data_IF_213380685896
#
_entry.id   IF_213380685896
#
_cell.length_a   1.000
_cell.length_b   1.000
_cell.length_c   1.000
_cell.angle_alpha   90.00
_cell.angle_beta   90.00
_cell.angle_gamma   90.00
#
_symmetry.space_group_name_H-M   'P 1'
#
loop_
_entity.id
_entity.type
_entity.pdbx_description
1 polymer ?
#
# COMPACT_ATOMS: atom_id res chain seq x y z
N UNK A 1 16.77 7.68 31.31
CA UNK A 1 16.10 8.32 30.57
C UNK A 1 17.06 10.00 30.25
N UNK A 2 16.52 10.88 30.86
CA UNK A 2 16.90 12.16 30.70
C UNK A 2 18.60 12.45 30.38
N UNK A 3 18.73 12.09 31.93
CA UNK A 3 20.36 12.24 32.52
C UNK A 3 21.62 11.71 31.53
N UNK A 4 20.90 10.00 30.89
CA UNK A 4 21.56 8.89 29.94
C UNK A 4 22.00 10.08 29.22
N UNK A 5 21.01 10.75 28.41
CA UNK A 5 21.10 11.40 27.11
C UNK A 5 21.67 13.08 27.61
N UNK A 6 22.57 13.06 28.43
CA UNK A 6 23.02 14.49 28.71
C UNK A 6 22.12 15.93 28.73
N UNK A 7 20.76 15.39 29.21
CA UNK A 7 19.41 16.40 29.44
C UNK A 7 20.01 16.32 31.55
N UNK A 8 19.80 17.92 32.07
CA UNK A 8 18.95 18.04 33.35
C UNK A 8 17.77 18.00 33.88
N UNK A 9 17.32 17.63 34.84
CA UNK A 9 15.97 17.56 35.78
C UNK A 9 15.56 18.44 36.36
N UNK A 10 15.23 19.04 36.55
CA UNK A 10 14.74 20.05 38.07
C UNK A 10 13.31 19.61 38.21
N UNK A 11 12.80 19.84 39.81
CA UNK A 11 11.75 20.00 40.19
C UNK A 11 10.83 21.26 40.27
N UNK A 12 11.60 22.40 39.79
CA UNK A 12 10.90 24.05 39.91
C UNK A 12 10.87 24.41 38.55
N UNK A 13 9.85 24.82 38.19
CA UNK A 13 10.18 25.51 36.96
C UNK A 13 10.28 26.85 37.07
N UNK A 14 11.34 27.10 36.21
CA UNK A 14 12.46 28.24 36.44
C UNK A 14 11.89 29.12 35.62
N UNK A 15 11.76 30.34 35.76
CA UNK A 15 11.13 31.38 34.55
C UNK A 15 12.28 32.00 34.07
N UNK A 16 12.31 31.77 32.64
CA UNK A 16 13.26 32.30 31.08
C UNK A 16 14.31 31.39 31.15
N UNK A 17 14.14 30.23 31.78
CA UNK A 17 15.15 28.94 31.33
C UNK A 17 14.51 28.25 30.09
N UNK A 18 15.30 27.74 29.06
CA UNK A 18 15.11 26.85 28.09
C UNK A 18 14.26 25.52 28.91
N UNK A 19 13.77 25.30 29.46
CA UNK A 19 13.39 24.04 30.70
C UNK A 19 11.91 23.61 29.98
N UNK A 20 11.70 22.68 29.79
CA UNK A 20 10.44 21.88 29.12
C UNK A 20 9.80 21.42 30.11
N UNK A 21 8.94 21.58 30.47
CA UNK A 21 7.65 21.22 31.04
C UNK A 21 7.58 19.85 30.68
N UNK A 22 7.39 18.90 31.73
CA UNK A 22 6.91 17.61 31.60
C UNK A 22 5.73 17.15 31.97
N UNK A 23 4.55 16.70 31.93
CA UNK A 23 3.44 16.09 32.53
C UNK A 23 2.72 15.70 31.40
N UNK A 24 2.07 14.29 32.43
CA UNK A 24 0.87 12.97 31.48
C UNK A 24 -0.47 13.64 32.51
N UNK A 25 -0.73 14.14 33.60
CA UNK A 25 -1.37 14.14 33.78
C UNK A 25 -1.75 15.63 35.09
N UNK A 26 -2.52 15.96 35.24
CA UNK A 26 -3.55 17.52 35.37
C UNK A 26 -3.45 17.56 37.50
N UNK A 27 -2.12 17.02 37.60
CA UNK A 27 -2.24 17.45 39.60
C UNK A 27 -2.32 18.60 39.46
N UNK A 28 -2.42 18.78 41.23
CA UNK A 28 -2.33 19.93 42.43
C UNK A 28 -1.28 20.86 40.87
N UNK A 29 0.05 20.99 40.97
CA UNK A 29 0.99 21.69 40.80
C UNK A 29 0.89 21.81 39.34
N UNK A 30 0.35 21.00 38.25
CA UNK A 30 0.11 21.19 36.79
C UNK A 30 -0.74 22.31 36.36
N UNK A 31 -2.44 22.26 37.15
CA UNK A 31 -3.18 22.79 37.23
C UNK A 31 -3.27 24.41 37.37
N UNK A 32 -1.95 24.09 38.64
CA UNK A 32 -1.92 25.98 39.03
C UNK A 32 -1.05 26.60 37.66
N UNK A 33 -0.03 25.62 37.22
CA UNK A 33 0.96 26.23 36.32
C UNK A 33 0.12 26.83 35.05
N UNK A 34 -1.08 25.98 34.81
CA UNK A 34 -2.18 26.20 33.83
C UNK A 34 -2.90 27.02 33.99
N UNK A 35 -3.63 27.45 35.34
CA UNK A 35 -3.83 28.89 35.58
C UNK A 35 -3.13 29.71 35.69
N UNK A 36 -2.15 29.90 35.42
CA UNK A 36 -1.18 30.87 35.72
C UNK A 36 -1.07 31.28 33.97
N UNK A 37 -1.56 30.97 32.81
CA UNK A 37 -1.88 31.84 31.88
C UNK A 37 -0.62 31.52 30.76
N UNK A 38 -0.09 31.23 30.85
CA UNK A 38 1.61 31.21 29.62
C UNK A 38 2.27 29.98 30.04
N UNK A 39 1.94 28.93 29.41
CA UNK A 39 2.78 27.72 29.96
C UNK A 39 2.38 26.42 29.37
N UNK A 40 4.17 26.08 28.60
CA UNK A 40 3.55 24.69 27.38
C UNK A 40 4.36 23.66 28.14
N UNK A 41 3.05 22.76 28.46
CA UNK A 41 3.62 21.26 28.72
C UNK A 41 3.80 20.44 28.04
N UNK A 42 4.64 19.36 27.93
CA UNK A 42 4.75 18.17 27.21
C UNK A 42 4.59 17.32 27.49
N UNK A 43 3.89 15.94 26.84
CA UNK A 43 4.32 14.88 27.18
C UNK A 43 4.72 14.13 27.14
N UNK A 44 5.48 12.86 28.02
CA UNK A 44 6.11 12.30 28.25
C UNK A 44 6.43 11.28 26.77
N UNK A 45 5.40 11.20 26.41
CA UNK A 45 5.40 10.40 25.05
C UNK A 45 6.35 11.31 24.08
N UNK A 46 6.76 12.67 23.93
CA UNK A 46 7.47 13.01 22.91
C UNK A 46 8.78 12.79 23.55
N UNK A 47 9.33 12.64 25.02
CA UNK A 47 10.65 11.82 25.29
C UNK A 47 11.04 10.28 24.65
N UNK A 48 9.63 9.57 24.64
CA UNK A 48 10.42 8.06 24.22
C UNK A 48 9.82 8.30 22.70
N UNK A 49 9.23 9.36 21.86
CA UNK A 49 9.15 9.18 20.51
C UNK A 49 11.10 9.70 19.77
N UNK A 50 11.01 10.82 20.85
CA UNK A 50 12.86 11.26 20.80
C UNK A 50 13.94 10.18 20.85
N UNK A 51 13.84 9.11 21.50
CA UNK A 51 14.74 8.13 21.81
C UNK A 51 14.42 6.91 21.00
N UNK A 52 13.24 6.78 20.90
CA UNK A 52 12.95 5.21 19.72
C UNK A 52 13.49 5.53 18.14
N UNK A 53 13.56 6.73 17.91
CA UNK A 53 14.18 7.37 16.55
C UNK A 53 15.64 7.47 16.36
N UNK A 54 16.47 6.64 15.44
CA UNK A 54 17.40 6.67 14.89
C UNK A 54 18.72 6.00 16.09
N UNK A 55 19.69 7.07 15.73
CA UNK A 55 20.79 7.37 17.42
C UNK A 55 20.80 7.93 18.38
N UNK A 56 19.27 8.47 18.86
CA UNK A 56 18.98 8.81 19.59
C UNK A 56 19.34 10.36 19.57
N UNK A 57 20.23 10.76 18.60
CA UNK A 57 20.89 12.43 19.15
C UNK A 57 19.86 13.24 18.63
N UNK A 58 19.27 13.39 17.71
CA UNK A 58 18.42 14.03 17.60
C UNK A 58 16.73 14.64 18.22
N UNK A 59 16.54 15.63 18.47
CA UNK A 59 15.45 16.27 19.45
C UNK A 59 14.15 16.33 18.37
N UNK A 60 13.46 15.49 18.51
CA UNK A 60 12.39 15.45 17.54
C UNK A 60 10.89 17.07 17.95
N UNK A 61 11.03 17.87 16.85
CA UNK A 61 9.54 18.73 16.61
C UNK A 61 8.47 18.65 16.98
N UNK A 62 8.06 19.67 18.00
CA UNK A 62 6.40 18.94 18.77
C UNK A 62 5.40 18.52 17.72
N UNK A 63 4.94 17.72 17.87
CA UNK A 63 3.51 17.41 17.25
C UNK A 63 2.11 17.54 17.96
N UNK A 64 1.19 17.36 17.50
CA UNK A 64 -0.38 17.64 18.09
C UNK A 64 -0.10 17.00 19.46
N UNK A 65 -0.16 15.29 19.38
CA UNK A 65 0.21 14.37 19.80
C UNK A 65 0.98 14.70 21.20
N UNK A 66 1.84 15.22 20.96
CA UNK A 66 3.15 15.70 22.26
C UNK A 66 2.84 16.34 22.89
N UNK A 67 1.48 17.13 22.67
CA UNK A 67 1.27 18.61 23.68
C UNK A 67 0.24 18.20 25.02
N UNK A 68 0.41 18.24 25.96
CA UNK A 68 -0.47 18.29 26.88
C UNK A 68 -1.44 19.07 27.52
N UNK A 69 -0.88 20.57 27.46
CA UNK A 69 -0.68 21.80 27.68
C UNK A 69 0.06 22.87 26.34
N UNK A 70 -0.68 23.52 25.46
CA UNK A 70 0.04 24.34 24.66
C UNK A 70 -0.33 26.48 24.48
N UNK A 71 0.39 26.62 24.66
CA UNK A 71 -0.08 28.44 23.90
C UNK A 71 -0.66 27.95 22.83
N UNK A 72 -0.77 28.58 22.04
CA UNK A 72 -1.60 29.06 20.49
C UNK A 72 -0.95 28.73 19.54
N UNK A 73 0.69 29.56 19.69
CA UNK A 73 2.16 29.55 19.52
C UNK A 73 2.73 28.26 19.14
N UNK A 74 2.42 27.42 20.23
CA UNK A 74 3.46 26.17 20.08
C UNK A 74 2.23 25.24 19.51
N UNK A 75 0.93 25.32 19.52
CA UNK A 75 0.08 24.84 19.07
C UNK A 75 0.14 24.73 17.52
N UNK A 76 0.15 25.95 16.81
CA UNK A 76 0.18 26.29 16.00
C UNK A 76 1.76 25.87 14.75
N UNK A 77 2.68 26.06 15.73
CA UNK A 77 4.13 25.40 15.21
C UNK A 77 3.91 23.72 15.29
N UNK A 78 3.45 23.28 16.23
CA UNK A 78 3.00 21.65 16.45
C UNK A 78 2.47 21.05 15.29
N UNK A 79 0.94 21.58 14.78
CA UNK A 79 0.07 21.33 13.72
C UNK A 79 1.21 21.34 12.03
N UNK A 80 2.58 22.13 12.23
CA UNK A 80 3.18 22.15 10.98
C UNK A 80 4.24 21.28 10.82
N UNK A 81 3.84 20.07 11.52
CA UNK A 81 4.91 19.08 11.66
C UNK A 81 4.01 17.66 11.45
N UNK A 82 3.00 17.85 11.04
CA UNK A 82 2.64 16.82 10.79
C UNK A 82 1.43 16.76 9.23
N UNK A 83 0.91 16.34 9.04
CA UNK A 83 -0.06 16.40 7.59
C UNK A 83 -1.38 16.62 8.51
N UNK A 84 -2.57 16.20 7.37
CA UNK A 84 -3.85 16.64 7.77
C UNK A 84 -4.33 15.69 8.49
N UNK A 85 -3.80 14.29 8.55
CA UNK A 85 -4.37 13.15 9.29
C UNK A 85 -3.64 12.78 10.32
N UNK A 86 -2.46 13.58 10.51
CA UNK A 86 -1.72 13.13 11.70
C UNK A 86 -0.29 12.86 11.51
N UNK A 87 0.13 11.95 10.23
CA UNK A 87 1.70 11.50 9.65
C UNK A 87 2.42 12.46 9.88
N UNK A 88 3.60 12.32 10.95
CA UNK A 88 4.65 12.75 10.79
C UNK A 88 5.92 13.31 9.87
N UNK A 89 6.09 14.58 9.53
CA UNK A 89 7.15 14.36 8.75
C UNK A 89 8.56 14.52 9.20
N UNK A 90 8.55 14.55 10.43
CA UNK A 90 10.20 14.17 11.31
C UNK A 90 10.40 12.86 11.92
N UNK A 91 9.62 12.11 11.99
CA UNK A 91 9.40 10.92 12.65
C UNK A 91 9.43 9.44 11.98
N UNK A 92 9.82 8.51 12.10
CA UNK A 92 8.96 7.13 11.53
C UNK A 92 7.79 6.68 12.48
N UNK A 93 6.88 6.07 11.64
CA UNK A 93 5.48 5.84 12.58
C UNK A 93 5.19 4.50 12.57
N UNK A 94 4.47 4.30 13.77
CA UNK A 94 4.64 2.33 14.20
C UNK A 94 3.51 1.96 12.95
N UNK A 95 3.51 0.76 12.73
CA UNK A 95 2.17 0.03 12.18
C UNK A 95 0.77 0.38 12.56
N UNK A 96 1.38 0.32 14.00
CA UNK A 96 -0.45 0.49 14.98
C UNK A 96 -0.45 1.94 14.02
N UNK A 97 0.09 2.87 14.50
CA UNK A 97 -0.23 4.80 14.12
C UNK A 97 -0.31 4.83 12.60
N UNK A 98 0.03 3.73 12.18
CA UNK A 98 -0.01 4.04 10.37
C UNK A 98 -1.66 3.33 10.58
N UNK A 99 -2.12 2.72 11.18
CA UNK A 99 -3.39 2.06 11.00
C UNK A 99 -4.17 3.44 11.59
N UNK A 100 -4.04 3.97 12.33
CA UNK A 100 -4.73 4.84 13.17
C UNK A 100 -5.07 6.03 12.21
N UNK A 101 -3.62 6.81 11.43
CA UNK A 101 -3.72 7.54 10.15
C UNK A 101 -4.50 6.98 8.96
N UNK A 102 -4.73 5.79 8.20
CA UNK A 102 -5.13 5.62 7.61
C UNK A 102 -6.68 5.54 8.06
N UNK A 103 -7.58 4.60 9.36
CA UNK A 103 -8.49 4.72 9.78
C UNK A 103 -8.93 6.10 9.47
N UNK A 104 -8.21 6.95 9.74
CA UNK A 104 -8.79 8.47 9.61
C UNK A 104 -8.88 9.27 8.26
N UNK A 105 -8.00 8.85 7.14
CA UNK A 105 -8.84 8.81 5.65
C UNK A 105 -10.16 8.29 5.74
N UNK A 106 -11.30 9.29 5.67
CA UNK A 106 -12.56 9.14 5.17
C UNK A 106 -12.59 9.06 3.82
N UNK A 107 -11.90 9.51 2.84
CA UNK A 107 -12.22 9.54 1.64
C UNK A 107 -12.44 8.64 0.82
N UNK A 108 -13.11 7.55 0.60
CA UNK A 108 -14.24 6.18 0.43
C UNK A 108 -14.41 6.63 -1.42
N UNK A 109 -14.30 6.28 -2.46
CA UNK A 109 -14.32 5.96 -3.40
C UNK A 109 -16.38 5.53 -3.44
N UNK A 110 -16.86 6.01 -3.82
CA UNK A 110 -18.37 5.62 -3.80
C UNK A 110 -18.66 4.31 -4.77
N UNK A 111 -18.61 3.69 -4.62
CA UNK A 111 -19.43 2.04 -5.20
C UNK A 111 -17.78 1.16 -5.67
N UNK A 112 -18.13 -0.15 -6.18
CA UNK A 112 -16.87 -1.18 -6.51
C UNK A 112 -16.07 -0.20 -7.92
N UNK A 113 -16.56 0.05 -8.74
CA UNK A 113 -16.11 0.39 -9.93
C UNK A 113 -15.37 1.76 -9.66
N UNK A 114 -15.79 2.66 -8.77
CA UNK A 114 -14.66 3.82 -8.37
C UNK A 114 -13.46 3.12 -7.40
N UNK A 115 -13.79 2.27 -6.30
CA UNK A 115 -12.65 1.67 -6.01
C UNK A 115 -11.77 0.92 -6.64
N UNK A 116 -12.23 0.53 -7.63
CA UNK A 116 -11.34 -0.58 -8.63
C UNK A 116 -10.36 0.92 -9.61
N UNK A 117 -11.07 1.47 -10.39
CA UNK A 117 -10.79 2.77 -10.98
C UNK A 117 -9.17 3.56 -9.90
N UNK A 118 -9.49 4.05 -8.61
CA UNK A 118 -9.09 4.24 -7.95
C UNK A 118 -7.56 3.70 -7.89
N UNK A 119 -7.92 2.92 -7.37
CA UNK A 119 -7.07 1.64 -7.34
C UNK A 119 -6.09 0.88 -8.53
N UNK A 120 -6.50 0.66 -9.82
CA UNK A 120 -5.83 1.45 -10.61
C UNK A 120 -5.20 2.15 -11.19
N UNK A 121 -5.26 3.24 -10.94
CA UNK A 121 -4.70 4.65 -10.94
C UNK A 121 -3.33 4.68 -10.12
N UNK A 122 -3.38 4.66 -8.89
CA UNK A 122 -2.78 4.60 -7.80
C UNK A 122 -1.73 3.09 -7.53
N UNK A 123 -1.80 2.00 -8.21
CA UNK A 123 -1.01 1.05 -8.41
C UNK A 123 -0.14 0.95 -9.72
N UNK A 124 -0.25 2.27 -10.49
CA UNK A 124 0.00 2.45 -12.11
C UNK A 124 0.94 3.79 -11.40
N UNK A 125 0.61 4.96 -10.69
CA UNK A 125 1.64 5.45 -10.13
C UNK A 125 2.85 5.09 -9.54
N UNK A 126 2.37 4.20 -8.68
CA UNK A 126 3.28 3.60 -7.28
C UNK A 126 4.38 3.11 -8.69
N UNK A 127 4.09 2.44 -9.60
CA UNK A 127 4.88 1.88 -11.13
C UNK A 127 5.50 2.61 -11.79
N UNK A 128 5.08 4.11 -11.92
CA UNK A 128 5.60 4.96 -12.66
C UNK A 128 6.84 5.75 -12.07
N UNK A 129 6.78 5.73 -10.64
CA UNK A 129 7.68 6.13 -9.93
C UNK A 129 8.95 5.03 -9.20
N UNK A 130 9.19 3.56 -9.77
CA UNK A 130 9.78 2.13 -9.46
C UNK A 130 9.31 1.90 -8.26
N UNK A 131 8.69 2.29 -7.77
CA UNK A 131 7.53 1.00 -6.56
C UNK A 131 6.66 0.70 -6.59
N UNK A 132 6.55 0.12 -8.12
CA UNK A 132 5.81 -1.06 -8.53
C UNK A 132 5.86 -2.39 -7.65
N UNK A 133 4.56 -3.05 -7.08
CA UNK A 133 3.90 -4.09 -6.39
C UNK A 133 4.09 -5.11 -7.28
N UNK A 134 4.73 -5.05 -8.84
CA UNK A 134 4.27 -6.58 -9.85
C UNK A 134 5.09 -7.74 -9.00
N UNK A 135 6.38 -7.16 -8.32
CA UNK A 135 7.09 -8.27 -7.89
C UNK A 135 6.41 -9.29 -6.55
N UNK A 136 5.37 -8.28 -6.31
CA UNK A 136 4.42 -9.65 -5.19
C UNK A 136 3.63 -10.59 -6.07
N UNK A 137 3.34 -11.56 -5.52
CA UNK A 137 2.58 -12.66 -6.13
C UNK A 137 0.95 -12.01 -6.32
N UNK A 138 0.73 -11.30 -5.27
CA UNK A 138 -0.73 -10.37 -5.65
C UNK A 138 -1.14 -9.46 -6.31
N UNK A 139 -0.14 -9.15 -7.58
CA UNK A 139 -0.59 -8.19 -8.32
C UNK A 139 0.69 -8.60 -9.65
N UNK A 140 1.40 -9.77 -9.50
CA UNK A 140 2.08 -10.13 -10.54
C UNK A 140 1.09 -10.05 -12.15
N UNK A 141 0.02 -10.37 -11.95
CA UNK A 141 -0.88 -10.75 -13.33
C UNK A 141 -1.57 -8.98 -13.43
N UNK A 142 -1.41 -7.95 -12.62
CA UNK A 142 -2.09 -6.58 -12.45
C UNK A 142 -2.45 -6.19 -14.30
N UNK A 143 -1.45 -6.25 -14.84
CA UNK A 143 -1.79 -5.87 -16.26
C UNK A 143 -2.37 -6.89 -17.26
N UNK A 144 -2.43 -7.94 -17.05
CA UNK A 144 -3.22 -9.04 -17.55
C UNK A 144 -4.76 -9.22 -17.50
N UNK A 145 -4.78 -8.77 -18.76
CA UNK A 145 -6.34 -8.96 -19.33
C UNK A 145 -6.05 -10.44 -19.77
N UNK A 146 -6.70 -11.83 -19.36
CA UNK A 146 -6.67 -13.22 -19.70
C UNK A 146 -8.12 -13.66 -20.20
N UNK A 147 -8.08 -13.89 -21.54
CA UNK A 147 -9.31 -14.84 -21.75
C UNK A 147 -9.18 -16.34 -21.63
N UNK A 148 -9.65 -17.07 -21.03
CA UNK A 148 -9.70 -18.73 -21.00
C UNK A 148 -10.19 -19.09 -22.19
N UNK A 149 -9.35 -19.53 -22.47
CA UNK A 149 -10.07 -20.36 -23.98
C UNK A 149 -10.11 -21.70 -23.78
N UNK A 150 -10.82 -22.82 -23.52
CA UNK A 150 -11.12 -24.12 -22.86
C UNK A 150 -11.07 -25.16 -24.25
N UNK A 151 -10.10 -25.91 -24.47
CA UNK A 151 -9.81 -26.81 -25.62
C UNK A 151 -11.17 -28.11 -25.44
N UNK A 152 -11.57 -28.89 -26.36
CA UNK A 152 -11.96 -30.04 -25.82
C UNK A 152 -11.64 -31.13 -25.26
N UNK A 153 -12.43 -31.33 -23.95
CA UNK A 153 -12.35 -32.45 -22.94
C UNK A 153 -11.62 -31.90 -21.69
N UNK A 154 -10.98 -30.57 -21.74
CA UNK A 154 -10.41 -29.71 -20.47
C UNK A 154 -11.50 -29.74 -19.45
N UNK A 155 -10.74 -29.67 -18.13
CA UNK A 155 -11.24 -29.87 -17.18
C UNK A 155 -12.07 -28.83 -16.55
N UNK A 156 -13.56 -28.82 -15.94
CA UNK A 156 -13.57 -26.97 -15.18
C UNK A 156 -13.37 -27.11 -14.32
N UNK A 157 -12.71 -27.96 -13.60
CA UNK A 157 -11.82 -28.07 -12.30
C UNK A 157 -10.33 -27.00 -12.85
N UNK A 158 -9.65 -27.36 -13.70
CA UNK A 158 -8.16 -27.04 -14.05
C UNK A 158 -8.54 -25.41 -14.39
N UNK A 159 -9.67 -25.29 -15.71
CA UNK A 159 -9.88 -23.94 -15.90
C UNK A 159 -10.39 -22.87 -14.34
N UNK A 160 -11.21 -23.66 -13.80
CA UNK A 160 -11.81 -22.94 -12.60
C UNK A 160 -10.81 -22.44 -11.66
N UNK A 161 -9.64 -23.29 -11.58
CA UNK A 161 -7.79 -23.29 -10.85
C UNK A 161 -7.25 -21.90 -11.22
N UNK A 162 -7.41 -21.74 -12.79
CA UNK A 162 -6.25 -21.16 -13.36
C UNK A 162 -7.27 -19.14 -13.43
N UNK A 163 -8.59 -19.54 -13.57
CA UNK A 163 -8.95 -18.43 -13.32
C UNK A 163 -8.92 -17.71 -11.84
N UNK A 164 -8.73 -18.40 -10.60
CA UNK A 164 -8.41 -17.84 -9.78
C UNK A 164 -7.25 -17.47 -8.88
N UNK A 165 -6.24 -18.30 -10.18
CA UNK A 165 -4.94 -17.60 -10.38
C UNK A 165 -4.68 -16.66 -10.43
N UNK A 166 -5.35 -16.50 -11.61
CA UNK A 166 -5.38 -15.29 -12.59
C UNK A 166 -5.70 -14.17 -11.97
N UNK A 167 -6.84 -13.75 -10.92
CA UNK A 167 -8.04 -13.21 -10.16
C UNK A 167 -6.89 -13.16 -9.17
N UNK A 168 -6.42 -14.29 -8.28
CA UNK A 168 -6.45 -13.51 -6.89
C UNK A 168 -4.56 -12.75 -6.98
N UNK A 169 -3.89 -13.03 -8.18
CA UNK A 169 -2.77 -12.59 -8.47
C UNK A 169 -2.99 -10.89 -9.58
N UNK A 170 -3.93 -10.34 -8.94
CA UNK A 170 -4.35 -8.75 -9.79
C UNK A 170 -4.57 -8.91 -11.22
N UNK A 171 -4.74 -9.90 -11.88
CA UNK A 171 -5.66 -10.34 -13.53
C UNK A 171 -6.89 -9.84 -13.46
N UNK A 172 -7.33 -9.60 -14.80
CA UNK A 172 -8.84 -9.58 -15.24
C UNK A 172 -9.19 -10.61 -15.92
N UNK A 173 -10.00 -11.58 -15.76
CA UNK A 173 -10.78 -12.48 -16.33
C UNK A 173 -11.66 -12.12 -17.48
N UNK A 174 -11.41 -12.38 -18.77
CA UNK A 174 -12.66 -11.56 -19.54
C UNK A 174 -13.70 -12.64 -19.61
N UNK A 175 -15.00 -12.22 -19.42
CA UNK A 175 -16.01 -12.63 -19.45
C UNK A 175 -16.35 -12.28 -21.41
N UNK A 176 -16.48 -11.17 -21.76
CA UNK A 176 -16.50 -10.74 -23.12
C UNK A 176 -16.19 -11.59 -24.37
N UNK A 177 -15.07 -12.38 -24.03
CA UNK A 177 -14.16 -13.53 -24.82
C UNK A 177 -13.54 -12.64 -25.78
N UNK A 178 -13.36 -13.20 -26.92
CA UNK A 178 -12.46 -12.61 -27.73
C UNK A 178 -12.70 -11.47 -28.44
N UNK A 179 -14.11 -10.94 -28.37
CA UNK A 179 -14.57 -9.70 -28.35
C UNK A 179 -13.85 -8.33 -27.71
N UNK A 180 -13.40 -8.66 -26.19
CA UNK A 180 -12.86 -7.49 -25.30
C UNK A 180 -11.46 -7.28 -26.14
N UNK A 181 -11.71 -5.75 -26.43
CA UNK A 181 -10.48 -5.53 -27.38
C UNK A 181 -9.05 -5.14 -25.93
N UNK A 182 -9.78 -5.30 -24.50
CA UNK A 182 -8.49 -4.71 -24.01
C UNK A 182 -7.97 -6.59 -23.54
N UNK A 183 -8.36 -7.70 -23.80
CA UNK A 183 -7.48 -8.98 -23.78
C UNK A 183 -6.32 -8.95 -24.41
N UNK A 184 -5.33 -8.83 -23.49
CA UNK A 184 -3.67 -9.12 -23.51
C UNK A 184 -3.75 -10.44 -23.59
N UNK A 185 -4.17 -11.34 -23.17
CA UNK A 185 -3.46 -12.82 -23.25
C UNK A 185 -4.48 -13.64 -23.45
N UNK A 186 -4.39 -14.71 -24.13
CA UNK A 186 -5.82 -15.80 -24.68
C UNK A 186 -4.87 -17.30 -24.04
N UNK A 187 -5.22 -17.58 -22.48
CA UNK A 187 -4.88 -18.72 -22.65
C UNK A 187 -5.92 -19.84 -22.71
N UNK A 188 -4.95 -21.09 -23.89
CA UNK A 188 -5.30 -22.23 -24.20
C UNK A 188 -5.60 -23.69 -22.93
N UNK A 189 -6.67 -23.73 -22.37
CA UNK A 189 -6.50 -24.82 -21.55
C UNK A 189 -6.66 -26.10 -21.67
N UNK A 190 -5.70 -26.69 -21.77
CA UNK A 190 -6.17 -28.87 -22.28
C UNK A 190 -5.06 -29.40 -21.89
N UNK A 191 -4.54 -30.59 -22.14
CA UNK A 191 -3.52 -31.47 -21.83
C UNK A 191 -2.72 -31.66 -23.62
N UNK A 192 -4.03 -32.20 -23.93
CA UNK A 192 -3.46 -32.47 -25.41
C UNK A 192 -3.00 -31.29 -26.86
N UNK A 193 -1.99 -32.00 -27.23
CA UNK A 193 -1.19 -30.82 -27.45
C UNK A 193 -1.87 -30.20 -29.27
N UNK A 194 -2.66 -31.55 -29.68
CA UNK A 194 -3.31 -31.32 -31.52
C UNK A 194 -4.73 -30.57 -31.36
N UNK A 195 -5.33 -30.75 -30.00
CA UNK A 195 -6.53 -29.98 -29.66
C UNK A 195 -5.91 -28.54 -29.52
N UNK A 196 -4.99 -28.10 -28.74
CA UNK A 196 -4.20 -26.86 -28.10
C UNK A 196 -4.42 -26.19 -29.74
N UNK A 197 -3.69 -26.93 -30.71
CA UNK A 197 -2.84 -26.41 -31.81
C UNK A 197 -3.85 -25.89 -33.12
N UNK A 198 -5.27 -26.44 -33.16
CA UNK A 198 -6.73 -26.41 -33.30
C UNK A 198 -6.98 -24.81 -32.79
N UNK A 199 -7.70 -25.40 -31.49
CA UNK A 199 -8.24 -24.13 -31.01
C UNK A 199 -7.28 -22.57 -31.05
N UNK A 200 -5.85 -22.31 -30.96
CA UNK A 200 -4.81 -21.64 -31.20
C UNK A 200 -5.71 -20.73 -32.77
N UNK A 201 -5.23 -21.80 -33.80
CA UNK A 201 -5.73 -21.22 -34.84
C UNK A 201 -7.14 -20.73 -35.51
N UNK A 202 -7.54 -21.23 -35.01
CA UNK A 202 -9.18 -20.50 -34.76
C UNK A 202 -9.13 -19.15 -33.63
N UNK A 203 -8.75 -19.37 -32.83
CA UNK A 203 -8.35 -18.22 -31.82
C UNK A 203 -7.54 -17.14 -32.90
N UNK A 204 -6.53 -17.24 -33.38
CA UNK A 204 -5.48 -16.23 -34.35
C UNK A 204 -5.93 -15.44 -35.68
N UNK A 205 -7.49 -16.92 -36.21
CA UNK A 205 -8.48 -16.14 -37.64
C UNK A 205 -9.02 -15.19 -36.42
N UNK A 206 -9.42 -14.99 -35.35
CA UNK A 206 -10.72 -14.40 -34.96
C UNK A 206 -9.94 -12.81 -34.62
N UNK A 207 -8.92 -12.90 -33.89
CA UNK A 207 -8.07 -11.83 -33.45
C UNK A 207 -7.27 -11.81 -34.28
N UNK A 208 -7.30 -11.78 -35.90
CA UNK A 208 -6.16 -11.38 -36.72
C UNK A 208 -6.60 -9.96 -37.35
N UNK A 209 -7.90 -9.10 -37.10
CA UNK A 209 -7.78 -7.73 -37.54
C UNK A 209 -7.82 -7.19 -36.45
N UNK A 210 -6.85 -7.36 -35.22
CA UNK A 210 -7.05 -6.65 -33.95
C UNK A 210 -5.95 -5.38 -34.00
N UNK A 211 -5.70 -4.11 -33.44
CA UNK A 211 -4.74 -3.41 -33.60
C UNK A 211 -3.91 -4.11 -32.77
N UNK A 212 -4.07 -4.90 -31.49
CA UNK A 212 -3.32 -5.66 -30.46
C UNK A 212 -3.37 -6.49 -30.11
N UNK A 213 -2.52 -7.41 -30.90
CA UNK A 213 -2.50 -9.46 -30.91
C UNK A 213 -2.23 -10.04 -29.35
N UNK A 214 -3.38 -10.46 -28.90
CA UNK A 214 -3.42 -11.00 -27.50
C UNK A 214 -2.17 -12.26 -27.65
N UNK A 215 -1.40 -12.43 -26.48
CA UNK A 215 -0.53 -13.04 -26.63
C UNK A 215 -1.29 -14.80 -26.53
N UNK A 216 -0.70 -15.94 -27.21
CA UNK A 216 -1.62 -16.88 -26.56
C UNK A 216 -0.45 -17.77 -26.03
N UNK A 217 -1.01 -18.08 -25.06
CA UNK A 217 -0.31 -19.52 -24.38
C UNK A 217 -1.34 -20.63 -23.79
N UNK A 218 -0.22 -21.57 -23.16
CA UNK A 218 -0.90 -22.87 -22.83
C UNK A 218 -1.18 -22.40 -20.91
N UNK A 219 -2.00 -22.95 -20.75
CA UNK A 219 -2.54 -23.07 -19.27
C UNK A 219 -1.40 -23.26 -18.03
N UNK A 220 -0.36 -23.68 -19.09
CA UNK A 220 0.97 -24.04 -17.72
C UNK A 220 1.47 -22.49 -17.27
N UNK A 221 1.29 -21.19 -18.32
CA UNK A 221 2.09 -20.70 -18.06
C UNK A 221 1.54 -19.77 -16.76
N UNK A 222 -0.09 -19.97 -16.55
CA UNK A 222 0.20 -19.23 -15.50
C UNK A 222 -0.21 -19.93 -13.69
N UNK A 223 0.23 -21.58 -14.38
CA UNK A 223 0.61 -22.26 -13.45
C UNK A 223 2.28 -21.81 -12.99
N UNK A 224 3.50 -22.09 -13.75
CA UNK A 224 4.42 -21.91 -13.77
C UNK A 224 4.84 -20.27 -13.02
N UNK A 225 4.50 -18.88 -13.70
CA UNK A 225 4.31 -17.90 -12.72
C UNK A 225 3.51 -18.05 -11.13
N UNK A 226 2.72 -19.01 -10.92
CA UNK A 226 2.59 -18.72 -9.85
C UNK A 226 3.14 -19.76 -8.90
N UNK A 227 3.93 -20.71 -9.37
CA UNK A 227 4.90 -21.45 -8.90
C UNK A 227 5.74 -20.41 -8.12
N UNK A 228 6.34 -20.27 -9.47
CA UNK A 228 7.58 -19.04 -9.20
C UNK A 228 7.74 -17.66 -8.49
N UNK A 229 5.94 -17.49 -8.36
CA UNK A 229 5.85 -16.42 -7.58
C UNK A 229 6.02 -14.55 -8.47
N UNK A 230 6.41 -15.09 -9.87
CA UNK A 230 7.06 -14.10 -10.93
C UNK A 230 6.07 -14.29 -11.78
N UNK A 231 5.84 -12.94 -13.12
CA UNK A 231 5.76 -13.40 -14.15
C UNK A 231 6.66 -13.64 -15.24
N UNK A 232 6.68 -14.83 -15.79
CA UNK A 232 7.44 -15.36 -16.51
C UNK A 232 7.09 -15.14 -18.34
N UNK A 233 7.62 -15.44 -19.09
CA UNK A 233 7.92 -14.83 -20.59
C UNK A 233 7.32 -15.84 -21.17
N UNK A 234 6.44 -15.18 -21.79
CA UNK A 234 5.43 -15.75 -22.95
C UNK A 234 5.88 -16.94 -23.79
N UNK A 235 7.08 -16.40 -24.71
CA UNK A 235 7.63 -17.34 -25.70
C UNK A 235 7.92 -18.67 -25.39
N UNK A 236 7.98 -19.02 -24.38
CA UNK A 236 8.08 -20.58 -23.67
C UNK A 236 7.14 -21.68 -23.49
N UNK A 237 6.09 -20.56 -23.72
CA UNK A 237 4.69 -21.11 -23.33
C UNK A 237 3.30 -20.63 -24.62
N UNK A 238 4.26 -20.41 -26.04
CA UNK A 238 3.50 -20.22 -26.93
C UNK A 238 2.64 -21.39 -27.44
N UNK A 239 1.69 -21.50 -27.96
CA UNK A 239 0.82 -22.51 -29.22
C UNK A 239 1.57 -21.84 -30.53
N UNK A 240 2.05 -23.16 -30.61
CA UNK A 240 2.49 -23.13 -32.34
C UNK A 240 1.10 -23.51 -33.08
#
# INVERSE_FOLDING_TARGET
MIKQNGGAVSQRPAAGTKTVLIADKRVVKVASLIKGGDVDIIRPLWLRDCLEQGDGSSVLPYERRHLFHASEGLRAVAARNTDRFGDSFARNVSVEELREITDAMTAEPKGREARAAAATSFLGELEAHAKGLSHMRTFMFRRCVVHMQPAEGSSAQALGRLVRYVEYAGGRCADGGLGDEHVTHVVIVGDDSAQRGRVADEVRKEVSGRRGMPRLVTGSWVEDCWKEKTLLDEERYAVD
#
